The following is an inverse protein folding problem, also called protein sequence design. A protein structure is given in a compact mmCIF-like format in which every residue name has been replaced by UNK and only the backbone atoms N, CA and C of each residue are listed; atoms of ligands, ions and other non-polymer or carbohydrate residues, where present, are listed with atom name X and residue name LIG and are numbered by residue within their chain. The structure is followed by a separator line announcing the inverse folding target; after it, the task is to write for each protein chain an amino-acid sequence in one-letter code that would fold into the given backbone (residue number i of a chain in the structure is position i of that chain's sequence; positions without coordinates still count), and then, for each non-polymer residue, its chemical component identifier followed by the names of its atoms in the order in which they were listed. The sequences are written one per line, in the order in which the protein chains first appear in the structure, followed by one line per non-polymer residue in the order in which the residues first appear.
data_IF_279393376613
#
_entry.id   IF_279393376613
#
_cell.length_a   1.000
_cell.length_b   1.000
_cell.length_c   1.000
_cell.angle_alpha   90.00
_cell.angle_beta   90.00
_cell.angle_gamma   90.00
#
_symmetry.space_group_name_H-M   'P 1'
#
loop_
_entity.id
_entity.type
_entity.pdbx_description
1 polymer ?
#
# COMPACT_ATOMS: atom_id res chain seq x y z
N UNK A 1 -3.21 -2.92 18.29
CA UNK A 1 -3.23 -2.78 16.78
C UNK A 1 -4.66 -3.59 16.42
N UNK A 2 -5.05 -4.47 17.40
CA UNK A 2 -5.89 -5.24 17.29
C UNK A 2 -7.39 -4.43 16.56
N UNK A 3 -8.02 -5.12 15.18
CA UNK A 3 -8.90 -4.70 14.75
C UNK A 3 -8.85 -3.11 14.00
N UNK A 4 -7.88 -2.74 13.50
CA UNK A 4 -7.75 -1.38 13.23
C UNK A 4 -7.26 -1.48 11.69
N UNK A 5 -6.67 -2.41 11.39
CA UNK A 5 -5.93 -2.39 9.75
C UNK A 5 -7.24 -3.21 9.02
N UNK A 6 -7.26 -2.67 7.45
CA UNK A 6 -8.60 -3.11 6.60
C UNK A 6 -7.62 -3.25 5.40
N UNK A 7 -8.09 -4.48 4.88
CA UNK A 7 -7.49 -4.97 3.14
C UNK A 7 -7.89 -3.99 2.21
N UNK A 8 -7.78 -4.12 1.09
CA UNK A 8 -8.03 -3.41 -0.32
C UNK A 8 -9.63 -3.55 -0.98
N UNK A 9 -10.40 -4.19 -0.31
CA UNK A 9 -11.80 -5.24 -0.22
C UNK A 9 -12.44 -4.17 1.32
N UNK A 10 -11.79 -3.43 1.80
CA UNK A 10 -12.36 -3.24 3.39
C UNK A 10 -12.43 -4.44 4.10
N UNK A 11 -11.72 -5.62 3.67
CA UNK A 11 -11.88 -6.77 4.92
C UNK A 11 -11.02 -6.57 6.29
N UNK A 12 -11.71 -6.53 7.35
CA UNK A 12 -11.32 -6.57 8.68
C UNK A 12 -9.96 -7.91 8.73
N UNK A 13 -8.69 -7.35 8.72
CA UNK A 13 -7.35 -8.20 9.79
C UNK A 13 -7.56 -8.57 11.27
N UNK A 14 -7.43 -9.55 11.18
CA UNK A 14 -7.99 -9.89 12.75
C UNK A 14 -6.60 -10.39 13.09
N UNK A 15 -6.85 -9.72 14.54
CA UNK A 15 -4.68 -10.75 15.13
C UNK A 15 -5.15 -12.58 15.19
N UNK A 16 -3.79 -13.12 14.82
CA UNK A 16 -3.89 -14.88 14.99
C UNK A 16 -2.88 -14.47 15.55
N UNK A 17 -2.16 -15.84 16.56
CA UNK A 17 -1.19 -16.55 16.97
C UNK A 17 -0.61 -17.91 16.65
N UNK A 18 0.25 -17.93 16.05
CA UNK A 18 1.16 -19.40 16.25
C UNK A 18 2.04 -18.91 16.73
N UNK A 19 2.31 -20.68 17.65
CA UNK A 19 3.83 -20.83 18.64
C UNK A 19 4.51 -22.33 17.16
N UNK A 20 5.56 -21.72 17.23
CA UNK A 20 6.47 -22.54 17.04
C UNK A 20 7.73 -22.70 17.27
N UNK A 21 8.52 -24.06 17.72
CA UNK A 21 9.53 -24.27 18.43
C UNK A 21 9.82 -23.28 19.97
N UNK A 22 8.31 -23.48 20.58
CA UNK A 22 8.61 -22.34 22.22
C UNK A 22 8.32 -21.30 21.65
N UNK A 23 8.22 -20.56 20.39
CA UNK A 23 8.25 -18.93 20.27
C UNK A 23 7.18 -18.83 20.16
N UNK A 24 6.77 -17.97 20.78
CA UNK A 24 4.79 -17.26 20.10
C UNK A 24 4.87 -15.94 19.04
N UNK A 25 4.49 -16.17 18.19
CA UNK A 25 4.38 -15.26 16.56
C UNK A 25 2.91 -14.80 16.56
N UNK A 26 3.40 -13.48 16.69
CA UNK A 26 1.49 -12.25 16.47
C UNK A 26 1.75 -12.53 14.99
N UNK A 27 0.40 -12.53 14.40
CA UNK A 27 0.06 -12.44 13.02
C UNK A 27 -1.51 -11.40 13.03
N UNK A 28 -1.16 -10.75 11.47
CA UNK A 28 -2.67 -10.33 11.41
C UNK A 28 -2.71 -10.87 10.38
N UNK A 29 -4.16 -11.69 9.99
CA UNK A 29 -4.37 -12.01 9.11
C UNK A 29 -5.66 -11.78 8.47
N UNK A 30 -6.19 -11.63 7.11
CA UNK A 30 -7.62 -11.13 6.59
C UNK A 30 -8.45 -12.32 6.69
N UNK A 31 -10.16 -11.84 6.97
CA UNK A 31 -10.78 -12.42 7.31
C UNK A 31 -10.92 -13.73 6.57
N UNK A 32 -10.79 -13.27 4.79
CA UNK A 32 -10.95 -14.31 4.11
C UNK A 32 -10.23 -15.64 4.10
N UNK A 33 -8.85 -15.63 4.88
CA UNK A 33 -7.80 -16.67 5.24
C UNK A 33 -9.00 -17.29 6.13
N UNK A 34 -9.26 -17.13 7.05
CA UNK A 34 -10.29 -17.80 8.24
C UNK A 34 -11.56 -18.56 7.82
N UNK A 35 -12.39 -17.73 6.88
CA UNK A 35 -13.39 -18.61 6.15
C UNK A 35 -12.66 -19.43 5.16
N UNK A 36 -13.13 -21.33 5.47
CA UNK A 36 -12.48 -22.13 4.92
C UNK A 36 -13.10 -22.00 3.69
N UNK A 37 -12.94 -21.72 2.29
CA UNK A 37 -13.14 -21.57 0.92
C UNK A 37 -12.06 -21.17 0.25
N UNK A 38 -11.69 -22.36 0.02
CA UNK A 38 -10.61 -23.43 -1.34
C UNK A 38 -10.52 -22.93 -2.84
N UNK A 39 -11.27 -21.55 -2.40
CA UNK A 39 -11.11 -21.42 -4.33
C UNK A 39 -10.94 -19.83 -4.58
N UNK A 40 -9.88 -19.33 -3.27
CA UNK A 40 -9.26 -17.59 -3.67
C UNK A 40 -7.56 -18.09 -3.15
N UNK A 41 -6.75 -18.74 -3.61
CA UNK A 41 -5.52 -18.84 -3.72
C UNK A 41 -4.60 -17.77 -4.20
N UNK A 42 -4.57 -16.98 -3.35
CA UNK A 42 -3.97 -15.68 -3.57
C UNK A 42 -3.60 -14.45 -3.06
N UNK A 43 -4.78 -13.96 -2.46
CA UNK A 43 -5.52 -12.58 -1.82
C UNK A 43 -5.91 -12.61 -0.03
N UNK A 44 -5.19 -13.53 0.50
CA UNK A 44 -4.73 -13.41 2.23
C UNK A 44 -3.40 -12.85 2.45
N UNK A 45 -3.71 -11.32 3.35
CA UNK A 45 -2.96 -10.69 4.05
C UNK A 45 -2.31 -11.95 5.71
N UNK A 46 -1.03 -12.01 5.83
CA UNK A 46 -0.57 -12.70 6.63
C UNK A 46 0.90 -11.41 7.08
N UNK A 47 0.88 -10.91 8.20
CA UNK A 47 1.26 -9.76 8.23
C UNK A 47 2.20 -10.05 10.07
N UNK A 48 3.41 -10.47 10.14
CA UNK A 48 3.92 -10.19 11.48
C UNK A 48 3.83 -8.75 12.14
N UNK A 49 2.95 -9.26 12.95
CA UNK A 49 2.92 -7.74 13.68
C UNK A 49 3.85 -7.44 14.84
N UNK A 50 4.73 -7.87 14.98
CA UNK A 50 5.65 -6.98 15.92
C UNK A 50 6.62 -5.72 14.61
N UNK A 51 7.47 -6.57 13.24
CA UNK A 51 7.64 -5.70 12.65
C UNK A 51 6.93 -4.70 11.69
N UNK A 52 5.59 -4.99 11.38
CA UNK A 52 4.76 -4.03 11.18
C UNK A 52 4.74 -2.84 12.15
N UNK A 53 4.41 -2.86 13.67
CA UNK A 53 4.05 -2.02 14.54
C UNK A 53 5.28 -1.26 14.43
N UNK A 54 6.57 -2.08 14.61
CA UNK A 54 8.06 -1.32 14.41
C UNK A 54 7.98 -0.11 13.61
N UNK A 55 7.57 -0.53 12.52
CA UNK A 55 7.60 0.10 10.80
C UNK A 55 6.53 1.17 11.08
N UNK A 56 5.35 0.96 11.25
CA UNK A 56 4.54 1.93 11.74
C UNK A 56 4.63 3.11 12.76
N UNK A 57 5.35 2.64 13.88
CA UNK A 57 5.20 3.46 14.80
C UNK A 57 6.60 4.92 14.52
N UNK A 58 7.62 4.32 13.56
CA UNK A 58 8.80 4.74 12.88
C UNK A 58 8.13 5.91 12.03
N UNK A 59 6.98 5.41 11.02
CA UNK A 59 6.40 6.72 10.27
C UNK A 59 5.53 7.32 10.71
N UNK A 60 4.57 7.05 11.70
CA UNK A 60 4.11 8.04 12.55
C UNK A 60 4.87 9.28 13.57
N UNK A 61 6.00 8.40 14.22
CA UNK A 61 6.99 9.19 14.45
C UNK A 61 7.17 10.83 13.53
N UNK A 62 8.03 9.88 12.33
CA UNK A 62 8.55 11.13 11.37
C UNK A 62 7.49 11.57 10.75
N UNK A 63 6.52 11.05 10.31
CA UNK A 63 5.15 12.31 10.03
C UNK A 63 4.87 13.03 10.81
N UNK A 64 4.63 12.87 12.29
CA UNK A 64 4.39 14.30 13.04
C UNK A 64 5.48 15.27 13.58
N UNK A 65 6.89 14.63 13.48
CA UNK A 65 8.03 15.73 13.67
C UNK A 65 8.02 16.51 12.45
N UNK A 66 8.08 15.98 11.31
CA UNK A 66 7.54 16.80 10.28
C UNK A 66 6.85 17.63 10.04
N UNK A 67 5.33 17.40 10.75
CA UNK A 67 4.38 17.78 11.07
C UNK A 67 4.17 19.16 11.52
N UNK A 68 4.96 18.96 12.97
CA UNK A 68 5.28 20.17 13.96
C UNK A 68 6.23 21.33 13.22
N UNK A 69 7.31 20.59 12.69
CA UNK A 69 8.07 21.23 11.93
C UNK A 69 7.66 22.30 10.57
N UNK A 70 6.53 21.62 9.51
CA UNK A 70 5.89 22.17 8.99
C UNK A 70 4.71 23.10 9.20
N UNK A 71 4.70 23.42 10.63
CA UNK A 71 3.74 24.03 10.86
C UNK A 71 1.99 23.58 10.55
N UNK A 72 1.91 22.26 10.68
CA UNK A 72 0.66 21.79 10.74
C UNK A 72 -0.03 21.56 12.25
N UNK A 73 0.82 21.46 13.03
CA UNK A 73 0.04 21.79 14.32
C UNK A 73 0.16 23.58 14.51
N UNK A 74 -0.53 23.75 14.64
CA UNK A 74 -0.55 25.57 14.97
C UNK A 74 0.03 25.38 16.75
N UNK A 75 1.17 26.26 16.44
CA UNK A 75 2.14 26.61 17.50
C UNK A 75 2.22 27.99 17.85
N UNK A 76 2.40 28.50 19.18
CA UNK A 76 2.08 30.22 19.22
C UNK A 76 3.16 30.79 19.21
N UNK A 77 4.65 29.89 19.62
CA UNK A 77 6.18 30.21 19.61
C UNK A 77 7.08 29.01 19.50
N UNK A 78 8.30 29.63 19.29
CA UNK A 78 9.46 28.24 19.24
C UNK A 78 9.70 27.87 20.26
N UNK A 79 9.45 27.80 21.43
CA UNK A 79 9.24 27.21 22.69
C UNK A 79 8.25 26.21 22.67
N UNK A 80 6.95 25.86 22.16
CA UNK A 80 6.33 25.22 22.14
C UNK A 80 6.45 24.07 20.73
N UNK A 81 7.46 24.77 19.44
CA UNK A 81 8.07 23.80 18.50
C UNK A 81 8.85 22.44 19.64
N UNK A 82 9.94 23.33 20.14
CA UNK A 82 10.77 22.25 20.95
C UNK A 82 10.29 21.34 21.64
N UNK A 83 9.01 21.17 22.50
CA UNK A 83 8.31 21.01 23.42
C UNK A 83 7.56 19.84 22.41
N UNK A 84 7.01 20.30 21.33
CA UNK A 84 6.52 18.80 20.45
C UNK A 84 7.18 18.50 20.11
N UNK A 85 7.97 18.44 19.40
CA UNK A 85 9.32 17.31 19.31
C UNK A 85 10.00 16.76 19.75
N UNK A 86 9.91 16.94 21.22
CA UNK A 86 10.50 16.69 22.41
C UNK A 86 9.39 15.16 22.86
N UNK A 87 8.29 15.54 22.99
CA UNK A 87 7.30 14.62 23.15
C UNK A 87 6.96 14.17 22.09
N UNK A 88 6.92 14.33 20.83
CA UNK A 88 7.23 13.07 19.61
C UNK A 88 8.19 12.40 19.72
N UNK A 89 8.86 12.39 19.73
CA UNK A 89 10.53 11.70 20.23
C UNK A 89 10.34 10.83 20.99
N UNK A 90 9.87 11.38 22.24
CA UNK A 90 9.80 10.52 23.43
C UNK A 90 8.37 9.51 23.34
N UNK A 91 7.71 9.63 22.25
CA UNK A 91 6.80 8.21 22.62
C UNK A 91 7.22 6.95 21.84
N UNK A 92 7.14 6.07 22.99
CA UNK A 92 7.32 4.96 22.83
C UNK A 92 6.54 3.45 21.84
N UNK A 93 5.78 2.64 22.32
CA UNK A 93 4.99 1.83 21.69
C UNK A 93 3.49 2.65 21.63
N UNK A 94 2.96 3.42 22.54
CA UNK A 94 1.80 4.28 22.62
C UNK A 94 1.20 5.08 22.06
N UNK A 95 2.62 5.35 20.94
CA UNK A 95 2.32 5.74 18.93
C UNK A 95 1.60 5.07 18.58
N UNK A 96 1.15 4.07 18.39
CA UNK A 96 0.25 3.36 17.81
C UNK A 96 -1.40 2.89 18.12
N UNK A 97 -1.10 3.64 19.73
CA UNK A 97 -2.50 4.01 20.03
C UNK A 97 -2.77 5.37 18.85
N UNK A 98 -2.55 6.26 18.69
CA UNK A 98 -3.03 7.33 18.11
C UNK A 98 -3.29 6.65 17.03
N UNK A 99 -3.15 5.72 16.08
CA UNK A 99 -3.61 5.31 14.90
C UNK A 99 -4.76 5.09 14.86
N UNK A 100 -5.95 5.62 14.56
CA UNK A 100 -7.77 4.96 14.24
C UNK A 100 -7.84 4.16 13.38
N UNK A 101 -7.31 4.00 11.73
CA UNK A 101 -7.41 3.14 10.98
C UNK A 101 -5.88 3.03 10.21
N UNK A 102 -5.87 1.93 9.21
CA UNK A 102 -4.87 1.48 8.41
C UNK A 102 -5.43 0.61 7.31
N UNK A 103 -5.51 1.59 6.38
CA UNK A 103 -5.81 0.78 4.99
C UNK A 103 -4.88 0.57 4.18
N UNK A 104 -5.39 -0.86 3.41
CA UNK A 104 -3.82 -1.34 2.82
C UNK A 104 -4.86 -1.10 1.33
N UNK A 105 -3.73 -0.16 0.53
CA UNK A 105 -4.12 -0.16 -0.95
C UNK A 105 -2.93 -0.78 -1.40
N UNK A 106 -3.24 -0.18 -3.21
CA UNK A 106 -2.06 -0.94 -3.98
C UNK A 106 -0.89 -0.47 -3.71
N UNK A 107 0.36 -1.36 -2.97
CA UNK A 107 1.33 -0.73 -3.00
C UNK A 107 1.60 0.67 -1.88
N UNK A 108 0.10 1.28 -1.33
CA UNK A 108 0.38 2.11 -0.50
C UNK A 108 -0.09 2.11 1.38
N UNK A 109 0.16 2.17 1.99
CA UNK A 109 -0.77 2.15 3.54
C UNK A 109 -1.15 3.09 3.82
N UNK A 110 -2.40 3.93 3.44
CA UNK A 110 -2.73 4.86 4.03
C UNK A 110 -3.09 4.88 5.53
N UNK A 111 -2.71 5.55 6.20
CA UNK A 111 -2.22 5.52 7.89
C UNK A 111 -3.61 6.95 8.67
N UNK A 112 -4.63 7.10 9.37
CA UNK A 112 -5.27 7.55 10.02
C UNK A 112 -4.94 7.50 11.15
N UNK A 113 -4.93 8.90 11.68
CA UNK A 113 -4.89 8.97 13.54
C UNK A 113 -5.84 9.24 13.53
N UNK A 114 -5.92 9.04 15.23
CA UNK A 114 -7.03 9.57 15.85
C UNK A 114 -7.06 11.27 16.36
N UNK A 115 -7.52 12.08 16.19
CA UNK A 115 -7.36 13.62 16.58
C UNK A 115 -7.34 14.26 18.14
N UNK A 116 -8.22 13.13 18.67
CA UNK A 116 -8.52 12.70 20.81
C UNK A 116 -7.08 12.07 20.69
N UNK A 117 -6.39 11.41 20.75
CA UNK A 117 -5.52 10.42 20.66
C UNK A 117 -3.91 11.36 20.49
N UNK A 118 -4.16 12.09 19.79
CA UNK A 118 -2.87 12.99 19.02
C UNK A 118 -2.62 13.92 19.90
N UNK A 119 -4.22 14.78 20.34
CA UNK A 119 -4.10 16.15 21.20
C UNK A 119 -3.28 15.69 22.37
N UNK A 120 -4.00 14.36 23.31
CA UNK A 120 -3.91 13.87 24.31
C UNK A 120 -2.25 13.99 24.54
N UNK A 121 -1.34 13.17 23.92
CA UNK A 121 0.03 12.66 23.26
C UNK A 121 0.90 13.88 23.27
N UNK A 122 0.04 14.59 22.87
CA UNK A 122 0.99 16.06 22.36
C UNK A 122 1.11 17.29 23.30
N UNK A 123 -0.32 16.86 24.29
CA UNK A 123 -1.21 17.71 25.28
C UNK A 123 -1.39 19.08 24.37
N UNK A 124 -2.11 19.27 23.31
CA UNK A 124 -2.57 20.48 22.94
C UNK A 124 -3.69 20.33 22.72
N UNK A 125 -4.39 21.30 22.02
CA UNK A 125 -5.49 21.14 21.70
C UNK A 125 -6.14 20.14 20.61
N UNK A 126 -7.12 20.05 20.20
CA UNK A 126 -7.38 19.25 19.22
C UNK A 126 -7.74 20.19 17.77
N UNK A 127 -7.99 21.03 18.33
CA UNK A 127 -8.20 22.14 17.15
C UNK A 127 -7.10 23.02 16.60
N UNK A 128 -5.79 22.80 17.02
CA UNK A 128 -4.44 23.09 17.02
C UNK A 128 -4.15 21.87 15.86
N UNK A 129 -4.82 21.11 15.25
CA UNK A 129 -4.42 19.95 14.73
C UNK A 129 -4.51 20.49 13.17
N UNK A 130 -4.29 20.69 11.96
CA UNK A 130 -4.24 20.66 10.66
C UNK A 130 -5.37 19.35 10.01
N UNK A 131 -5.89 19.18 9.40
CA UNK A 131 -6.93 18.09 8.91
C UNK A 131 -5.82 17.25 7.88
N UNK A 132 -5.04 17.79 7.09
CA UNK A 132 -3.93 17.16 6.85
C UNK A 132 -2.77 16.38 6.98
N UNK A 133 -2.75 16.87 8.84
CA UNK A 133 -1.42 15.87 9.41
C UNK A 133 -2.54 14.19 10.15
N UNK A 134 -3.74 14.15 10.05
CA UNK A 134 -4.95 13.44 10.62
C UNK A 134 -4.53 12.28 9.18
N UNK A 135 -4.10 12.55 7.93
CA UNK A 135 -4.23 11.24 7.00
C UNK A 135 -3.35 11.23 6.46
N UNK A 136 -1.96 10.20 5.92
CA UNK A 136 -1.38 10.64 5.19
C UNK A 136 -0.78 9.18 4.72
N UNK A 137 -0.38 8.49 3.68
CA UNK A 137 0.11 7.46 2.79
C UNK A 137 2.12 7.47 2.93
N UNK A 138 1.99 5.93 2.93
CA UNK A 138 3.44 5.68 2.84
C UNK A 138 3.66 4.51 1.51
N UNK A 139 4.62 4.42 1.19
CA UNK A 139 4.66 3.12 0.10
C UNK A 139 5.33 2.33 0.92
N UNK A 140 4.82 0.67 0.74
CA UNK A 140 5.32 -0.84 1.46
C UNK A 140 5.79 -1.48 0.29
N UNK A 141 7.19 -1.94 0.62
CA UNK A 141 7.57 -3.05 -0.38
C UNK A 141 6.96 -4.40 0.18
N UNK A 142 5.38 -4.80 -0.90
CA UNK A 142 5.47 -6.54 -0.79
C UNK A 142 6.34 -7.40 -1.19
N UNK A 143 6.90 -8.17 0.01
CA UNK A 143 7.81 -9.30 -0.48
C UNK A 143 7.34 -10.98 -0.11
N UNK A 144 7.19 -11.00 -1.31
CA UNK A 144 5.92 -12.76 -1.00
C UNK A 144 6.72 -14.03 -0.90
N UNK A 145 7.74 -14.44 -0.09
CA UNK A 145 8.54 -15.97 0.51
C UNK A 145 7.39 -16.72 0.60
N UNK A 146 6.96 -17.67 -0.93
CA UNK A 146 6.23 -18.55 -0.61
C UNK A 146 4.66 -18.36 -0.03
N UNK A 147 4.32 -18.36 0.78
CA UNK A 147 2.74 -18.75 1.47
C UNK A 147 2.83 -17.38 2.24
N UNK A 148 4.15 -16.58 2.50
CA UNK A 148 3.92 -15.71 3.57
C UNK A 148 4.03 -13.55 2.91
N UNK A 149 3.77 -13.18 3.22
CA UNK A 149 4.03 -11.87 3.02
C UNK A 149 4.58 -10.98 4.01
N UNK A 150 6.04 -10.45 3.14
CA UNK A 150 6.44 -9.27 4.73
C UNK A 150 6.71 -7.87 4.20
N UNK A 151 5.82 -6.98 5.39
CA UNK A 151 5.61 -6.29 4.64
C UNK A 151 6.72 -5.07 5.54
N UNK A 152 7.56 -3.60 4.65
CA UNK A 152 8.19 -3.37 5.24
C UNK A 152 7.74 -1.62 4.91
N UNK A 153 7.82 -1.14 6.02
CA UNK A 153 7.66 0.53 5.38
C UNK A 153 8.34 0.76 5.67
N UNK A 154 8.62 2.16 4.57
CA UNK A 154 9.42 3.47 4.37
C UNK A 154 11.14 2.95 4.11
N UNK A 155 10.94 1.75 3.30
CA UNK A 155 12.31 1.69 2.46
C UNK A 155 12.07 1.20 1.36
N UNK A 156 11.31 2.28 0.56
CA UNK A 156 11.44 2.30 -0.87
C UNK A 156 12.36 2.35 -1.47
N UNK A 157 13.44 2.29 -1.88
CA UNK A 157 14.02 2.39 -3.51
C UNK A 157 13.09 1.32 -3.78
N UNK A 158 12.23 2.02 -5.46
CA UNK A 158 11.76 1.80 -6.01
C UNK A 158 12.01 0.78 -6.84
N UNK A 159 11.65 -0.66 -5.92
CA UNK A 159 11.94 -1.96 -6.64
C UNK A 159 11.29 -2.16 -7.93
N UNK A 160 12.00 -2.47 -9.22
CA UNK A 160 11.77 -2.36 -10.30
C UNK A 160 10.03 -3.34 -9.93
N UNK A 161 9.00 -3.21 -10.24
CA UNK A 161 7.40 -4.49 -10.23
C UNK A 161 8.01 -4.84 -11.42
N UNK A 162 8.54 -6.17 -10.72
CA UNK A 162 8.43 -7.79 -11.55
C UNK A 162 7.52 -8.12 -12.12
N UNK A 163 6.05 -7.76 -11.13
CA UNK A 163 5.00 -8.82 -11.29
C UNK A 163 4.22 -7.49 -12.77
N UNK A 164 4.03 -6.38 -12.06
CA UNK A 164 3.79 -5.25 -13.45
C UNK A 164 4.16 -5.72 -14.90
N UNK A 165 5.68 -5.70 -14.91
CA UNK A 165 6.25 -5.98 -15.74
C UNK A 165 6.18 -7.12 -16.64
N UNK A 166 6.20 -7.91 -15.78
CA UNK A 166 5.18 -9.29 -16.39
C UNK A 166 4.22 -8.96 -17.32
N UNK A 167 3.11 -8.68 -16.46
CA UNK A 167 1.70 -8.73 -17.00
C UNK A 167 2.09 -7.68 -18.37
N UNK A 168 2.58 -6.57 -18.50
CA UNK A 168 2.87 -5.92 -19.52
C UNK A 168 3.01 -6.71 -20.74
N UNK A 169 4.40 -7.60 -20.32
CA UNK A 169 4.70 -8.47 -21.48
C UNK A 169 3.77 -9.34 -22.09
N UNK A 170 3.24 -10.12 -21.10
CA UNK A 170 1.85 -11.06 -21.42
C UNK A 170 0.64 -9.86 -22.14
N UNK A 171 0.75 -9.01 -21.47
CA UNK A 171 -0.43 -8.48 -22.62
C UNK A 171 0.11 -7.98 -24.08
N UNK A 172 1.35 -7.83 -24.00
CA UNK A 172 1.74 -7.78 -25.52
C UNK A 172 1.92 -8.96 -26.12
N UNK A 173 2.27 -10.23 -25.67
CA UNK A 173 2.41 -11.05 -26.48
C UNK A 173 0.99 -11.86 -26.61
N UNK A 174 0.18 -11.25 -25.93
CA UNK A 174 -2.07 -11.63 -26.22
C UNK A 174 -2.19 -10.79 -27.25
N UNK A 175 -1.63 -9.57 -27.92
CA UNK A 175 -2.13 -8.38 -28.32
C UNK A 175 -1.29 -8.50 -29.78
N UNK A 176 -0.08 -9.40 -29.97
CA UNK A 176 0.62 -9.93 -31.37
C UNK A 176 -0.20 -11.35 -31.70
N UNK A 177 -0.71 -12.27 -30.43
CA UNK A 177 -1.84 -13.30 -31.30
C UNK A 177 -3.00 -12.86 -31.77
N UNK A 178 -3.53 -11.75 -31.22
CA UNK A 178 -4.77 -11.48 -31.76
C UNK A 178 -4.55 -10.87 -33.17
N UNK A 179 -3.28 -10.13 -33.36
CA UNK A 179 -3.12 -9.82 -34.44
C UNK A 179 -2.73 -10.85 -35.69
N UNK A 180 -1.90 -11.91 -35.13
CA UNK A 180 -1.81 -13.11 -35.81
C UNK A 180 -3.17 -14.17 -36.21
N UNK A 181 -4.36 -13.33 -35.36
CA UNK A 181 -5.73 -14.24 -35.90
C UNK A 181 -6.63 -15.09 -35.17
N UNK A 182 -5.47 -15.07 -33.79
CA UNK A 182 -5.88 -16.03 -32.32
C UNK A 182 -7.43 -15.06 -31.89
N UNK A 183 -8.64 -15.76 -31.42
CA UNK A 183 -9.22 -15.18 -30.85
C UNK A 183 -9.20 -15.14 -29.09
N UNK A 184 -10.36 -14.57 -28.90
CA UNK A 184 -9.61 -14.37 -27.37
C UNK A 184 -9.98 -15.46 -26.43
N UNK A 185 -10.68 -16.53 -27.05
CA UNK A 185 -11.16 -17.68 -26.68
C UNK A 185 -9.74 -19.01 -26.64
N UNK A 186 -9.79 -18.86 -27.83
CA UNK A 186 -8.12 -19.21 -28.14
C UNK A 186 -7.07 -19.18 -26.84
N UNK A 187 -6.64 -17.77 -27.16
CA UNK A 187 -6.01 -17.03 -25.80
C UNK A 187 -5.76 -17.62 -24.47
N UNK A 188 -7.18 -17.26 -24.30
CA UNK A 188 -7.78 -17.55 -22.90
C UNK A 188 -7.34 -19.02 -22.51
N UNK A 189 -7.90 -19.95 -22.89
CA UNK A 189 -7.93 -21.71 -23.01
C UNK A 189 -6.05 -22.03 -23.03
N UNK A 190 -5.57 -21.19 -24.08
CA UNK A 190 -3.91 -21.48 -24.34
C UNK A 190 -3.45 -21.29 -22.48
N UNK A 191 -3.49 -19.84 -22.32
CA UNK A 191 -2.82 -19.69 -21.14
C UNK A 191 -3.36 -20.17 -19.64
N UNK A 192 -4.76 -21.07 -19.93
CA UNK A 192 -5.35 -21.27 -18.67
C UNK A 192 -5.81 -19.76 -17.97
N UNK A 193 -6.43 -18.80 -18.74
CA UNK A 193 -7.51 -17.74 -17.77
C UNK A 193 -8.70 -17.33 -18.33
N UNK A 194 -9.51 -16.82 -17.93
CA UNK A 194 -10.88 -16.78 -18.14
C UNK A 194 -10.25 -15.37 -19.29
N UNK A 195 -11.12 -15.66 -20.18
CA UNK A 195 -11.69 -14.57 -21.60
C UNK A 195 -11.81 -13.06 -20.74
N UNK A 196 -12.24 -12.92 -19.89
CA UNK A 196 -12.46 -11.89 -18.54
C UNK A 196 -11.27 -11.25 -18.25
N UNK A 197 -10.83 -12.37 -17.82
CA UNK A 197 -9.28 -11.95 -16.92
C UNK A 197 -8.37 -11.50 -18.05
N UNK A 198 -8.38 -12.07 -19.37
CA UNK A 198 -7.31 -11.57 -20.22
C UNK A 198 -8.06 -9.94 -20.68
N UNK A 199 -9.68 -9.68 -20.95
CA UNK A 199 -10.03 -8.48 -21.56
C UNK A 199 -9.28 -7.51 -20.55
N UNK A 200 -9.49 -7.65 -19.32
CA UNK A 200 -9.15 -6.61 -18.04
C UNK A 200 -7.74 -6.80 -18.56
N UNK A 201 -6.56 -7.32 -18.56
CA UNK A 201 -5.12 -7.58 -18.87
C UNK A 201 -4.76 -6.65 -20.08
N UNK A 202 -5.57 -6.77 -20.84
CA UNK A 202 -5.55 -6.30 -22.46
C UNK A 202 -4.96 -5.18 -23.00
N UNK A 203 -5.10 -4.27 -22.32
CA UNK A 203 -5.19 -2.77 -22.05
C UNK A 203 -3.43 -2.13 -21.99
N UNK A 204 -2.91 -3.46 -21.11
CA UNK A 204 -1.67 -2.95 -20.56
C UNK A 204 -0.69 -3.21 -22.00
N UNK A 205 -1.04 -3.86 -23.10
CA UNK A 205 -0.34 -3.66 -24.19
C UNK A 205 -0.27 -3.00 -24.74
N UNK A 206 -1.13 -1.51 -24.29
CA UNK A 206 -1.54 0.02 -25.16
C UNK A 206 -0.60 0.85 -23.92
N UNK A 207 0.30 0.85 -23.16
CA UNK A 207 0.59 1.99 -22.42
C UNK A 207 1.89 2.78 -23.30
N UNK A 208 1.85 3.81 -22.81
CA UNK A 208 2.49 4.70 -23.77
C UNK A 208 4.28 4.20 -23.48
N UNK A 209 5.09 4.43 -24.51
CA UNK A 209 6.59 4.08 -24.26
C UNK A 209 7.11 4.56 -23.62
N UNK A 210 7.03 5.88 -22.88
CA UNK A 210 6.75 6.40 -21.74
C UNK A 210 7.13 5.85 -20.17
N UNK A 211 6.00 5.65 -20.46
CA UNK A 211 4.93 5.07 -19.04
C UNK A 211 6.12 3.58 -18.65
N UNK A 212 6.06 2.56 -20.01
CA UNK A 212 6.57 1.42 -20.03
C UNK A 212 8.53 1.51 -19.57
N UNK A 213 9.01 2.62 -20.07
CA UNK A 213 10.03 3.31 -19.77
C UNK A 213 10.36 3.08 -18.44
N UNK A 214 9.52 4.35 -17.76
CA UNK A 214 9.63 4.60 -16.34
C UNK A 214 9.16 3.02 -15.67
N UNK A 215 8.46 2.22 -16.36
CA UNK A 215 8.52 1.44 -15.27
C UNK A 215 9.23 0.01 -15.22
N UNK A 216 10.07 -0.33 -16.31
CA UNK A 216 11.11 -0.53 -16.40
C UNK A 216 12.27 -0.22 -15.06
N UNK A 217 12.52 0.47 -15.80
CA UNK A 217 13.63 1.83 -15.09
C UNK A 217 13.19 1.50 -13.64
N UNK A 218 12.13 0.99 -13.37
CA UNK A 218 11.78 1.07 -11.67
C UNK A 218 11.22 2.80 -11.25
N UNK A 219 11.30 3.68 -12.25
CA UNK A 219 11.03 5.06 -11.99
C UNK A 219 9.36 5.60 -11.76
N UNK A 220 9.06 4.53 -11.68
CA UNK A 220 7.43 5.01 -11.83
C UNK A 220 6.65 5.09 -10.48
N UNK A 221 6.24 5.94 -10.45
CA UNK A 221 4.94 6.27 -8.92
C UNK A 221 5.12 4.47 -8.44
N UNK A 222 5.24 4.87 -7.22
CA UNK A 222 5.00 3.21 -6.10
C UNK A 222 3.33 2.91 -6.29
N UNK A 223 2.61 3.98 -6.15
CA UNK A 223 1.17 3.86 -6.61
C UNK A 223 0.54 3.49 -8.15
N UNK A 224 1.22 3.29 -8.79
CA UNK A 224 1.59 2.66 -10.28
C UNK A 224 1.91 0.94 -10.30
N UNK A 225 0.62 0.38 -10.27
CA UNK A 225 0.79 -0.88 -10.20
C UNK A 225 -0.24 -1.69 -11.14
N UNK A 226 0.04 -2.96 -10.78
CA UNK A 226 -1.11 -3.93 -12.28
C UNK A 226 -2.65 -3.69 -11.47
N UNK A 227 -3.03 -3.61 -10.50
CA UNK A 227 -4.55 -3.61 -9.31
C UNK A 227 -4.95 -1.79 -9.95
N UNK A 228 -4.00 -0.69 -9.81
CA UNK A 228 -4.42 0.50 -10.02
C UNK A 228 -4.71 0.84 -11.26
N UNK A 229 -3.97 0.48 -12.61
CA UNK A 229 -4.23 0.36 -12.97
C UNK A 229 -5.74 -0.39 -14.21
N UNK A 230 -6.16 -1.73 -13.63
CA UNK A 230 -7.42 -2.42 -13.68
C UNK A 230 -8.36 -1.85 -13.08
N UNK A 231 -8.05 -1.07 -11.64
CA UNK A 231 -9.38 -0.01 -11.09
C UNK A 231 -9.64 1.16 -11.96
N UNK A 232 -8.41 1.79 -12.42
CA UNK A 232 -8.55 3.50 -12.71
C UNK A 232 -8.61 3.52 -14.76
N UNK A 233 -8.69 2.04 -14.97
CA UNK A 233 -7.92 2.02 -16.68
C UNK A 233 -7.14 2.94 -16.61
N UNK A 234 -6.61 2.67 -18.40
CA UNK A 234 -5.92 3.05 -18.98
C UNK A 234 -6.07 4.43 -19.70
N UNK A 235 -6.25 5.83 -19.55
CA UNK A 235 -7.00 6.51 -20.98
C UNK A 235 -6.14 5.91 -22.39
N UNK A 236 -7.08 6.38 -23.34
CA UNK A 236 -6.85 5.99 -24.68
C UNK A 236 -6.15 6.37 -25.27
N UNK A 237 -5.18 7.97 -25.22
CA UNK A 237 -4.26 8.38 -25.23
C UNK A 237 -3.51 8.52 -24.38
N UNK A 238 -1.89 8.84 -25.38
CA UNK A 238 -0.79 8.02 -24.26
C UNK A 238 -0.54 9.98 -23.86
N UNK A 239 -0.89 10.87 -24.67
CA UNK A 239 -0.36 11.97 -23.49
C UNK A 239 -1.57 12.20 -22.22
N UNK A 240 -2.58 11.57 -22.19
CA UNK A 240 -3.13 11.18 -20.84
C UNK A 240 -2.55 10.16 -19.90
N UNK A 241 -1.82 9.19 -20.25
CA UNK A 241 -1.00 8.06 -19.45
C UNK A 241 0.34 9.12 -18.97
N UNK A 242 0.96 9.61 -20.05
CA UNK A 242 2.09 10.37 -19.37
C UNK A 242 1.91 11.79 -18.78
N UNK A 243 0.43 12.31 -18.35
CA UNK A 243 0.43 12.85 -17.32
C UNK A 243 -0.41 12.20 -15.82
N UNK A 244 -0.16 11.00 -16.19
CA UNK A 244 -0.14 9.69 -14.68
C UNK A 244 1.21 9.70 -14.14
N UNK A 245 2.70 9.91 -14.68
CA UNK A 245 3.48 10.01 -14.34
C UNK A 245 3.87 11.09 -13.61
N UNK A 246 3.40 12.63 -13.94
CA UNK A 246 3.29 13.58 -13.49
C UNK A 246 2.19 13.99 -11.94
N UNK A 247 1.34 13.33 -12.14
CA UNK A 247 -0.16 13.50 -10.91
C UNK A 247 0.30 12.58 -9.60
N UNK A 248 1.26 11.59 -9.85
CA UNK A 248 1.41 10.75 -9.11
C UNK A 248 2.33 10.48 -8.02
#
# INVERSE_FOLDING_TARGET
MAGKLYDETGGRLTPSHASKSGKRYRYCISQRLLARAANDAGTGWRLLAEQLERDLGRAVRKHLMGSVEGGGIATTDAGSIVSLCSRTAALGTEVLELIASLQLGDGTITIKLAPVEMAKALRIDPKSIASNVLSFERPFAQRRRGVESRLTIGVAKAARDDILTANIARAEQWRSALYNGDDLKTIATREGITVKYLGEMLPFAFLSPKLVRAILDGRQPSVLTTNWLRRHGLPLSWAEQDRILAQL
#
